data_IF_656941404219
#
_entry.id   IF_656941404219
#
_cell.length_a   1.000
_cell.length_b   1.000
_cell.length_c   1.000
_cell.angle_alpha   90.00
_cell.angle_beta   90.00
_cell.angle_gamma   90.00
#
_symmetry.space_group_name_H-M   'P 1'
#
loop_
_entity.id
_entity.type
_entity.pdbx_description
1 polymer ?
#
# COMPACT_ATOMS: atom_id res chain seq x y z
N UNK A 1 26.63 -7.45 -20.88
CA UNK A 1 26.16 -6.54 -19.79
C UNK A 1 27.17 -5.01 -20.14
N UNK A 2 25.90 -4.24 -20.32
CA UNK A 2 26.78 -3.08 -20.41
C UNK A 2 26.09 -2.39 -19.80
N UNK A 3 26.86 -1.55 -18.19
CA UNK A 3 26.38 -0.57 -17.37
C UNK A 3 26.19 0.66 -18.26
N UNK A 4 25.11 1.02 -18.23
CA UNK A 4 24.98 2.69 -18.53
C UNK A 4 25.46 3.39 -17.56
N UNK A 5 26.71 4.18 -17.49
CA UNK A 5 26.74 5.46 -16.87
C UNK A 5 25.95 6.75 -16.87
N UNK A 6 24.74 6.50 -16.25
CA UNK A 6 24.28 8.12 -16.14
C UNK A 6 25.34 9.17 -15.82
N UNK A 7 25.48 9.57 -16.86
CA UNK A 7 25.88 11.19 -16.84
C UNK A 7 24.92 11.96 -15.52
N UNK A 8 25.57 12.18 -14.30
CA UNK A 8 24.93 13.25 -13.20
C UNK A 8 25.05 14.55 -13.90
N UNK A 9 23.83 15.25 -14.42
CA UNK A 9 23.85 16.47 -14.42
C UNK A 9 24.50 17.40 -13.27
N UNK A 10 25.79 17.78 -13.40
CA UNK A 10 26.00 18.79 -12.10
C UNK A 10 25.64 19.99 -12.12
N UNK A 11 24.26 20.09 -11.18
CA UNK A 11 23.72 21.17 -11.24
C UNK A 11 24.90 22.16 -10.55
N UNK A 12 25.46 22.70 -11.37
CA UNK A 12 25.86 24.55 -11.07
C UNK A 12 25.89 25.17 -10.42
N UNK A 13 25.86 25.46 -9.49
CA UNK A 13 25.51 26.35 -8.24
C UNK A 13 26.34 27.53 -8.76
N UNK A 14 25.24 27.97 -9.91
CA UNK A 14 25.89 29.77 -9.79
C UNK A 14 25.38 30.70 -8.90
N UNK A 15 26.68 30.75 -8.02
CA UNK A 15 26.93 31.68 -7.23
C UNK A 15 25.83 33.33 -7.84
N UNK A 16 24.87 33.69 -7.46
CA UNK A 16 23.91 34.76 -7.72
C UNK A 16 25.15 35.69 -6.75
N UNK A 17 26.14 35.94 -7.32
CA UNK A 17 26.84 37.67 -6.87
C UNK A 17 25.75 38.42 -6.76
N UNK A 18 25.66 38.45 -5.06
CA UNK A 18 24.80 39.60 -4.45
C UNK A 18 25.67 41.18 -4.90
N UNK A 19 24.42 41.46 -5.72
CA UNK A 19 25.07 42.99 -6.28
C UNK A 19 25.50 43.99 -4.93
N UNK A 20 26.11 43.82 -4.07
CA UNK A 20 26.43 44.12 -2.83
C UNK A 20 28.40 45.28 -3.24
N UNK A 21 28.06 46.07 -3.72
CA UNK A 21 29.30 46.50 -3.59
C UNK A 21 29.99 46.65 -2.67
N UNK A 22 29.56 46.05 -1.34
CA UNK A 22 30.30 46.66 -0.29
C UNK A 22 30.94 44.79 0.23
N UNK A 23 31.81 44.78 0.65
CA UNK A 23 32.51 43.82 1.33
C UNK A 23 31.68 43.26 2.88
N UNK A 24 32.04 41.63 2.68
CA UNK A 24 31.62 41.42 4.23
C UNK A 24 31.96 41.97 5.71
N UNK A 25 30.56 41.94 6.29
CA UNK A 25 30.26 43.04 7.70
C UNK A 25 32.20 42.66 8.57
N UNK A 26 32.69 43.50 8.96
CA UNK A 26 33.65 43.52 9.91
C UNK A 26 33.77 42.63 10.92
N UNK A 27 32.50 42.40 11.71
CA UNK A 27 32.70 41.62 12.54
C UNK A 27 31.99 40.08 12.36
N UNK A 28 31.80 39.58 11.24
CA UNK A 28 31.46 38.49 10.79
C UNK A 28 30.10 37.76 10.60
N UNK A 29 28.89 38.63 11.70
CA UNK A 29 27.98 38.28 12.25
C UNK A 29 26.82 38.12 10.84
N UNK A 30 25.99 37.12 10.26
CA UNK A 30 25.39 37.07 9.34
C UNK A 30 24.27 37.75 9.77
N UNK A 31 23.45 38.26 11.10
CA UNK A 31 22.30 38.90 11.12
C UNK A 31 22.89 40.08 11.05
N UNK A 32 24.22 41.06 10.89
CA UNK A 32 24.30 42.26 10.32
C UNK A 32 24.46 42.21 8.69
N UNK A 33 23.77 41.61 8.28
CA UNK A 33 23.38 41.65 6.63
C UNK A 33 23.11 43.02 6.21
N UNK A 34 23.07 43.93 4.85
CA UNK A 34 22.53 45.12 4.58
C UNK A 34 20.76 45.00 4.49
N UNK A 35 20.14 45.98 4.99
CA UNK A 35 18.68 46.00 5.03
C UNK A 35 18.81 46.34 3.66
N UNK A 36 17.81 45.89 2.95
CA UNK A 36 17.58 46.34 1.92
C UNK A 36 15.95 47.61 2.11
N UNK A 37 16.35 48.18 0.94
CA UNK A 37 15.11 49.26 0.87
C UNK A 37 14.08 49.06 0.88
N UNK A 38 12.88 49.76 1.54
CA UNK A 38 11.98 49.60 1.63
C UNK A 38 11.06 49.26 0.39
N UNK A 39 12.01 49.88 -0.92
CA UNK A 39 11.65 49.99 -2.19
C UNK A 39 11.47 48.77 -3.08
N UNK A 40 12.81 47.94 -2.79
CA UNK A 40 12.92 46.48 -3.24
C UNK A 40 12.04 45.42 -3.01
N UNK A 41 11.71 46.19 -1.60
CA UNK A 41 10.40 44.96 -1.05
C UNK A 41 9.15 44.67 -2.43
N UNK A 42 9.12 43.67 -2.77
CA UNK A 42 7.89 43.61 -3.49
C UNK A 42 6.77 44.16 -3.38
N UNK A 43 5.94 44.85 -3.51
CA UNK A 43 4.48 45.33 -2.73
C UNK A 43 3.67 44.43 -2.87
N UNK A 44 2.73 43.89 -2.04
CA UNK A 44 1.61 43.10 -1.56
C UNK A 44 0.90 42.82 -3.04
N UNK A 45 0.96 41.86 -3.23
CA UNK A 45 0.16 41.49 -4.30
C UNK A 45 -1.65 42.11 -3.99
N UNK A 46 -2.19 43.18 -5.20
CA UNK A 46 -3.79 43.34 -4.73
C UNK A 46 -4.10 41.65 -4.29
N UNK A 47 -5.20 41.99 -3.62
CA UNK A 47 -6.56 41.19 -3.43
C UNK A 47 -7.35 40.69 -4.35
N UNK A 48 -7.24 39.53 -5.15
CA UNK A 48 -7.69 39.35 -6.48
C UNK A 48 -9.25 39.36 -5.80
N UNK A 49 -10.51 39.82 -7.26
CA UNK A 49 -11.96 40.01 -6.75
C UNK A 49 -12.57 39.10 -6.56
N UNK A 50 -13.65 39.18 -5.79
CA UNK A 50 -14.07 38.23 -5.32
C UNK A 50 -14.84 37.30 -6.76
N UNK A 51 -15.55 37.74 -7.67
CA UNK A 51 -15.52 36.69 -8.70
C UNK A 51 -14.96 35.65 -9.20
N UNK A 52 -13.33 36.58 -9.20
CA UNK A 52 -12.15 35.39 -9.54
C UNK A 52 -12.17 34.45 -8.39
N UNK A 53 -12.21 35.01 -6.93
CA UNK A 53 -11.57 34.02 -6.12
C UNK A 53 -13.21 32.73 -5.90
N UNK A 54 -14.27 33.28 -6.57
CA UNK A 54 -15.32 31.88 -6.64
C UNK A 54 -15.02 30.88 -7.94
N UNK A 55 -14.30 31.63 -8.99
CA UNK A 55 -14.00 30.64 -9.92
C UNK A 55 -12.78 29.70 -9.64
N UNK A 56 -11.92 30.25 -9.12
CA UNK A 56 -10.82 29.36 -8.62
C UNK A 56 -11.35 28.56 -7.59
N UNK A 57 -12.32 28.78 -6.59
CA UNK A 57 -13.07 27.80 -5.92
C UNK A 57 -13.51 26.38 -6.83
N UNK A 58 -14.27 27.23 -7.12
CA UNK A 58 -14.87 25.72 -8.12
C UNK A 58 -13.74 25.09 -9.13
N UNK A 59 -12.97 26.01 -9.51
CA UNK A 59 -12.07 24.85 -10.35
C UNK A 59 -11.29 23.89 -9.36
N UNK A 60 -10.70 24.56 -8.19
CA UNK A 60 -10.39 23.83 -7.46
C UNK A 60 -10.58 22.71 -6.92
N UNK A 61 -12.47 22.80 -6.56
CA UNK A 61 -13.11 21.63 -6.18
C UNK A 61 -13.29 20.30 -7.47
N UNK A 62 -13.36 21.22 -8.45
CA UNK A 62 -13.49 20.37 -9.55
C UNK A 62 -11.95 19.30 -10.07
N UNK A 63 -10.85 19.90 -10.13
CA UNK A 63 -9.71 18.90 -9.82
C UNK A 63 -9.41 18.21 -8.29
N UNK A 64 -9.93 18.59 -7.21
CA UNK A 64 -9.89 17.81 -6.01
C UNK A 64 -10.97 16.12 -6.70
N UNK A 65 -12.58 16.76 -6.99
CA UNK A 65 -13.56 15.49 -7.53
C UNK A 65 -12.43 14.93 -8.34
N UNK A 66 -12.07 14.94 -9.68
CA UNK A 66 -11.51 14.59 -10.76
C UNK A 66 -10.17 13.47 -10.27
N UNK A 67 -9.67 14.07 -8.96
CA UNK A 67 -8.50 13.70 -8.36
C UNK A 67 -9.18 12.42 -7.25
N UNK A 68 -9.83 12.79 -6.79
CA UNK A 68 -10.51 11.83 -5.91
C UNK A 68 -10.92 10.14 -6.77
N UNK A 69 -11.98 10.67 -7.63
CA UNK A 69 -12.17 9.45 -8.63
C UNK A 69 -10.95 8.74 -9.24
N UNK A 70 -10.02 9.46 -9.95
CA UNK A 70 -9.13 8.72 -10.28
C UNK A 70 -8.25 7.78 -9.07
N UNK A 71 -8.22 7.94 -8.06
CA UNK A 71 -7.75 7.50 -6.37
C UNK A 71 -8.33 6.18 -6.10
N UNK A 72 -10.00 6.77 -6.41
CA UNK A 72 -10.96 5.20 -5.94
C UNK A 72 -10.92 4.26 -6.52
N UNK A 73 -11.01 5.14 -8.45
CA UNK A 73 -10.53 3.90 -9.34
C UNK A 73 -9.41 2.55 -9.18
N UNK A 74 -8.38 3.68 -8.99
CA UNK A 74 -7.07 2.23 -8.43
C UNK A 74 -7.07 1.50 -7.12
N UNK A 75 -7.79 2.39 -6.21
CA UNK A 75 -7.89 1.33 -5.03
C UNK A 75 -8.97 0.36 -5.63
N UNK A 76 -10.13 0.20 -5.77
CA UNK A 76 -11.37 -0.54 -6.33
C UNK A 76 -10.25 -1.38 -7.11
N UNK A 77 -9.40 -1.22 -7.98
CA UNK A 77 -8.73 -2.46 -9.30
C UNK A 77 -7.87 -2.69 -8.12
N UNK A 78 -7.03 -2.22 -7.40
CA UNK A 78 -6.39 -2.75 -6.41
C UNK A 78 -6.93 -4.01 -5.06
N UNK A 79 -8.27 -4.00 -4.77
CA UNK A 79 -9.31 -4.28 -4.16
C UNK A 79 -9.67 -5.91 -4.81
N UNK A 80 -9.76 -5.73 -6.10
CA UNK A 80 -10.37 -6.54 -6.74
C UNK A 80 -9.17 -7.52 -6.99
N UNK A 81 -7.98 -6.80 -8.00
CA UNK A 81 -6.75 -7.76 -7.93
C UNK A 81 -6.67 -8.90 -6.69
N UNK A 82 -5.92 -7.88 -5.13
CA UNK A 82 -6.37 -8.80 -3.88
C UNK A 82 -7.28 -9.73 -3.99
N UNK A 83 -8.16 -9.57 -4.07
CA UNK A 83 -9.72 -10.36 -3.56
C UNK A 83 -8.96 -11.95 -4.68
N UNK A 84 -9.29 -11.34 -6.20
CA UNK A 84 -8.83 -12.54 -7.00
C UNK A 84 -7.45 -13.18 -5.91
N UNK A 85 -6.55 -12.68 -5.99
CA UNK A 85 -5.12 -13.21 -5.40
C UNK A 85 -5.51 -14.35 -4.56
N UNK A 86 -6.08 -13.71 -3.30
CA UNK A 86 -6.79 -14.47 -2.38
C UNK A 86 -7.81 -15.84 -2.60
N UNK A 87 -8.65 -15.42 -3.38
CA UNK A 87 -9.53 -16.53 -4.07
C UNK A 87 -9.14 -17.74 -4.56
N UNK A 88 -7.91 -16.98 -5.51
CA UNK A 88 -7.22 -18.37 -6.25
C UNK A 88 -5.95 -19.23 -5.25
N UNK A 89 -5.59 -18.01 -4.31
CA UNK A 89 -4.49 -18.83 -3.03
C UNK A 89 -5.55 -19.80 -2.43
N UNK A 90 -6.73 -19.65 -2.23
CA UNK A 90 -7.67 -20.74 -1.43
C UNK A 90 -8.02 -22.10 -1.93
N UNK A 91 -8.27 -21.59 -3.36
CA UNK A 91 -8.45 -22.56 -4.27
C UNK A 91 -7.48 -23.60 -4.53
N UNK A 92 -5.98 -23.01 -4.88
CA UNK A 92 -4.73 -23.71 -4.98
C UNK A 92 -4.24 -24.38 -3.14
N UNK A 93 -4.82 -24.03 -1.84
CA UNK A 93 -4.64 -24.67 -0.81
C UNK A 93 -5.51 -25.71 -1.17
N UNK A 94 -7.00 -25.46 -1.33
CA UNK A 94 -7.83 -26.54 -1.15
C UNK A 94 -7.61 -27.68 -2.37
N UNK A 95 -7.08 -27.40 -3.88
CA UNK A 95 -6.57 -28.31 -4.51
C UNK A 95 -5.51 -28.91 -4.30
N UNK A 96 -4.60 -28.46 -3.67
CA UNK A 96 -3.38 -28.67 -3.07
C UNK A 96 -4.01 -30.43 -2.31
N UNK A 97 -4.72 -29.87 -1.11
CA UNK A 97 -5.58 -30.81 -0.45
C UNK A 97 -6.09 -31.33 -1.25
N UNK A 98 -6.93 -31.66 -2.26
CA UNK A 98 -7.52 -32.32 -2.65
C UNK A 98 -6.68 -33.49 -4.34
N UNK A 99 -5.46 -33.12 -4.58
CA UNK A 99 -4.46 -33.66 -5.62
C UNK A 99 -3.75 -34.30 -4.51
N UNK A 100 -3.53 -34.29 -3.41
CA UNK A 100 -2.75 -35.05 -2.87
C UNK A 100 -3.26 -36.55 -2.58
N UNK A 101 -2.93 -37.43 -3.33
CA UNK A 101 -3.39 -38.79 -3.11
C UNK A 101 -2.10 -39.48 -2.84
N UNK A 102 -3.27 -40.10 -1.20
CA UNK A 102 -2.81 -40.65 -0.67
C UNK A 102 -3.13 -41.89 -0.57
N UNK A 103 -1.97 -42.76 -0.37
CA UNK A 103 -2.02 -44.31 -0.05
C UNK A 103 -2.23 -44.91 1.19
N UNK A 104 -4.21 -45.04 1.31
CA UNK A 104 -4.54 -45.65 2.73
C UNK A 104 -3.33 -46.92 3.50
N UNK A 105 -2.24 -47.06 4.08
CA UNK A 105 -1.75 -47.66 4.74
C UNK A 105 -2.58 -48.80 5.76
N UNK A 106 -3.18 -49.68 5.76
CA UNK A 106 -4.25 -50.58 6.92
C UNK A 106 -3.68 -51.18 7.47
N UNK A 107 -1.93 -51.67 7.29
CA UNK A 107 -1.23 -52.72 7.92
C UNK A 107 0.03 -51.88 8.64
N UNK A 108 0.07 -51.66 9.95
CA UNK A 108 0.97 -50.79 10.15
C UNK A 108 2.53 -52.10 10.11
N UNK A 109 2.67 -52.98 10.26
CA UNK A 109 3.72 -54.02 10.29
C UNK A 109 4.34 -53.62 9.11
N UNK A 110 3.61 -53.65 7.79
CA UNK A 110 4.18 -52.66 6.21
C UNK A 110 5.52 -51.73 6.56
N UNK A 111 5.12 -50.94 7.30
CA UNK A 111 6.00 -49.53 7.70
C UNK A 111 7.23 -50.00 8.50
N UNK A 112 6.97 -50.89 9.40
CA UNK A 112 8.11 -51.68 10.31
C UNK A 112 9.42 -52.72 9.39
N UNK A 113 8.56 -52.85 8.47
CA UNK A 113 9.61 -54.29 7.22
C UNK A 113 9.97 -53.07 6.64
N UNK A 114 9.81 -51.93 6.01
CA UNK A 114 10.35 -51.28 5.28
C UNK A 114 11.92 -50.54 5.29
N UNK A 115 12.43 -50.75 4.66
CA UNK A 115 14.08 -50.22 4.06
C UNK A 115 13.75 -48.16 5.10
N UNK A 116 14.56 -48.30 5.96
CA UNK A 116 14.85 -46.64 6.64
C UNK A 116 15.02 -45.72 5.66
N UNK A 117 15.46 -45.69 4.32
CA UNK A 117 15.21 -44.96 3.06
C UNK A 117 13.99 -44.35 2.47
N UNK A 118 13.52 -45.37 2.48
CA UNK A 118 12.25 -45.76 1.90
C UNK A 118 11.32 -44.67 3.10
N UNK A 119 11.22 -44.84 3.93
CA UNK A 119 10.38 -44.11 5.57
C UNK A 119 10.69 -42.76 5.55
N UNK A 120 11.38 -42.22 4.83
CA UNK A 120 11.94 -40.62 4.68
C UNK A 120 10.88 -39.93 3.79
N UNK A 121 10.47 -40.56 3.04
CA UNK A 121 9.74 -40.18 1.50
C UNK A 121 8.21 -40.09 2.27
N UNK A 122 7.96 -41.00 3.51
CA UNK A 122 6.30 -41.20 3.88
C UNK A 122 6.11 -39.97 4.66
N UNK A 123 5.31 -39.36 4.36
CA UNK A 123 4.46 -37.94 5.23
C UNK A 123 3.29 -38.60 5.64
N UNK A 124 2.70 -38.65 7.12
CA UNK A 124 1.86 -38.48 7.65
C UNK A 124 0.54 -38.25 7.47
N UNK A 125 -0.41 -38.12 6.40
CA UNK A 125 -1.69 -37.46 5.59
C UNK A 125 -2.56 -37.66 6.44
N UNK A 126 -3.74 -37.07 7.38
CA UNK A 126 -5.08 -37.50 7.52
C UNK A 126 -6.26 -37.71 6.78
N UNK A 127 -6.46 -39.08 6.78
CA UNK A 127 -7.65 -39.17 5.96
C UNK A 127 -8.60 -39.69 6.39
N UNK A 128 -9.09 -39.23 7.75
CA UNK A 128 -10.27 -39.15 9.04
C UNK A 128 -11.17 -38.76 8.41
N UNK A 129 -12.30 -39.47 7.79
CA UNK A 129 -14.12 -38.77 7.15
C UNK A 129 -14.10 -38.34 8.55
N UNK A 130 -14.26 -37.09 9.02
CA UNK A 130 -14.76 -37.13 10.59
C UNK A 130 -16.55 -36.60 10.05
N UNK A 131 -17.35 -37.61 10.47
CA UNK A 131 -18.64 -37.86 9.78
C UNK A 131 -19.66 -36.52 11.32
N UNK A 132 -19.78 -35.31 10.78
CA UNK A 132 -20.41 -34.84 12.01
C UNK A 132 -21.80 -35.50 12.20
N UNK A 133 -21.61 -35.64 13.46
CA UNK A 133 -23.13 -36.27 13.51
C UNK A 133 -23.61 -34.74 14.02
N UNK A 134 -24.88 -34.30 13.52
CA UNK A 134 -25.80 -33.03 14.14
C UNK A 134 -26.76 -33.39 14.30
N UNK A 135 -26.40 -33.27 16.19
CA UNK A 135 -27.23 -33.07 17.27
C UNK A 135 -27.58 -32.19 17.34
N UNK A 136 -29.03 -32.01 17.21
CA UNK A 136 -29.46 -30.60 16.61
C UNK A 136 -30.06 -29.93 18.32
N UNK A 137 -29.67 -28.65 18.37
CA UNK A 137 -29.89 -27.97 18.97
C UNK A 137 -31.15 -27.91 19.56
N UNK A 138 -31.77 -28.03 20.57
CA UNK A 138 -33.08 -27.56 21.06
C UNK A 138 -33.91 -26.19 20.71
N UNK A 139 -34.59 -25.96 20.25
CA UNK A 139 -35.07 -25.01 19.36
C UNK A 139 -35.41 -24.10 20.64
N UNK A 140 -35.21 -23.09 21.39
CA UNK A 140 -35.52 -22.27 22.94
C UNK A 140 -36.33 -21.23 22.22
N UNK A 141 -37.51 -21.18 21.79
CA UNK A 141 -37.65 -19.76 20.94
C UNK A 141 -38.16 -18.85 22.32
N UNK A 142 -37.46 -17.36 21.95
CA UNK A 142 -37.44 -16.00 22.48
C UNK A 142 -37.71 -15.01 21.92
N UNK A 143 -39.05 -15.16 21.81
CA UNK A 143 -40.35 -14.27 21.61
C UNK A 143 -39.51 -12.43 21.89
N UNK A 144 -39.76 -11.72 20.72
CA UNK A 144 -40.34 -10.22 21.16
C UNK A 144 -39.18 -8.91 21.02
N UNK A 145 -39.81 -7.83 20.58
CA UNK A 145 -39.08 -6.79 20.61
C UNK A 145 -37.76 -6.06 19.66
N UNK A 146 -38.09 -4.55 19.34
CA UNK A 146 -39.12 -3.64 19.04
C UNK A 146 -38.84 -3.02 18.02
N UNK A 147 -39.76 -2.52 16.95
CA UNK A 147 -40.16 -1.18 16.33
C UNK A 147 -39.12 -0.20 16.74
N UNK A 148 -38.69 0.29 15.76
CA UNK A 148 -38.06 1.88 15.19
C UNK A 148 -37.36 2.17 14.68
#
# INVERSE_FOLDING_TARGET
>A
MVKSKGKGTEASTKKVEDPNVRGPPKSGRFWKSQKERTTTMVKSRKKVGAVKLEALRAEKDRVKQLSTAIKDARKTEAQEKRRREEENKKKKEENAKKSEIVQVIKNTAKLKRMKKKALRKVEKRDTTVVVKNKKAPAVVSSTEMDTL
#
